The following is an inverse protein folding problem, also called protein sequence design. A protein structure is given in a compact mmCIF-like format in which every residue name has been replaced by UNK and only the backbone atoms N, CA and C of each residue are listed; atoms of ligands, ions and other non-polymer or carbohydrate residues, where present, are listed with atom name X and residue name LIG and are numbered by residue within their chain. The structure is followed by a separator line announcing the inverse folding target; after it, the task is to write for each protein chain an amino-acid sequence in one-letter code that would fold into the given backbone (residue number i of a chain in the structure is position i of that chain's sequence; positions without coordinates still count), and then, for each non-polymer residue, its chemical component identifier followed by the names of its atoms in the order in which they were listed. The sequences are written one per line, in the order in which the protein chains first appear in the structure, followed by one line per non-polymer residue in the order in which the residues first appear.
data_IF_389541951803
#
_entry.id   IF_389541951803
#
_cell.length_a   1.000
_cell.length_b   1.000
_cell.length_c   1.000
_cell.angle_alpha   90.00
_cell.angle_beta   90.00
_cell.angle_gamma   90.00
#
_symmetry.space_group_name_H-M   'P 1'
#
loop_
_entity.id
_entity.type
_entity.pdbx_description
1 polymer ?
#
# COMPACT_ATOMS: atom_id res chain seq x y z
N UNK A 1 -22.12 16.88 -14.34
CA UNK A 1 -22.78 17.81 -14.88
C UNK A 1 -23.87 18.48 -14.01
N UNK A 2 -24.50 18.38 -13.24
CA UNK A 2 -25.84 19.28 -12.64
C UNK A 2 -25.33 20.66 -12.31
N UNK A 3 -23.87 20.50 -11.81
CA UNK A 3 -23.74 21.78 -10.74
C UNK A 3 -23.72 22.85 -12.04
N UNK A 4 -22.97 22.81 -13.32
CA UNK A 4 -22.59 23.59 -14.01
C UNK A 4 -23.85 24.15 -15.06
N UNK A 5 -25.15 23.37 -14.24
CA UNK A 5 -26.34 24.11 -15.03
C UNK A 5 -26.83 25.42 -13.89
N UNK A 6 -26.28 25.52 -12.85
CA UNK A 6 -27.15 26.70 -11.99
C UNK A 6 -26.32 28.06 -12.22
N UNK A 7 -26.90 28.90 -13.09
CA UNK A 7 -26.08 30.24 -13.03
C UNK A 7 -25.56 30.93 -11.96
N UNK A 8 -25.84 30.34 -10.59
CA UNK A 8 -25.53 31.05 -9.29
C UNK A 8 -24.24 30.54 -8.93
N UNK A 9 -23.20 29.16 -9.69
CA UNK A 9 -22.53 28.74 -9.20
C UNK A 9 -21.39 29.18 -9.95
N UNK A 10 -20.14 29.37 -9.28
CA UNK A 10 -18.85 30.06 -10.27
C UNK A 10 -17.97 29.42 -10.04
N UNK A 11 -16.46 29.22 -10.51
CA UNK A 11 -15.86 28.20 -10.29
C UNK A 11 -15.58 26.69 -9.50
N UNK A 12 -16.15 25.89 -10.31
CA UNK A 12 -16.56 24.86 -10.23
C UNK A 12 -15.50 24.02 -10.52
N UNK A 13 -14.38 23.61 -9.85
CA UNK A 13 -13.77 22.62 -9.87
C UNK A 13 -13.93 21.19 -9.25
N UNK A 14 -12.93 20.57 -9.91
CA UNK A 14 -13.15 18.77 -9.83
C UNK A 14 -11.32 18.85 -8.88
N UNK A 15 -11.21 18.63 -7.44
CA UNK A 15 -10.38 18.59 -6.82
C UNK A 15 -9.86 17.78 -6.72
N UNK A 16 -10.24 16.27 -7.77
CA UNK A 16 -9.91 15.10 -7.39
C UNK A 16 -8.46 14.42 -8.53
N UNK A 17 -7.65 13.89 -8.03
CA UNK A 17 -6.33 14.14 -8.95
C UNK A 17 -6.56 12.77 -9.96
N UNK A 18 -6.13 12.98 -11.41
CA UNK A 18 -6.43 11.86 -11.79
C UNK A 18 -5.56 10.85 -11.72
N UNK A 19 -6.69 9.41 -12.61
CA UNK A 19 -6.39 8.29 -11.72
C UNK A 19 -4.91 7.86 -12.59
N UNK A 20 -4.04 7.71 -11.43
CA UNK A 20 -3.10 7.38 -11.87
C UNK A 20 -2.80 5.61 -12.56
N UNK A 21 -1.74 4.96 -13.14
CA UNK A 21 -1.89 3.37 -13.22
C UNK A 21 -1.46 2.26 -11.81
N UNK A 22 -1.98 1.41 -11.47
CA UNK A 22 -2.01 1.13 -10.17
C UNK A 22 -1.88 -0.86 -10.61
N UNK A 23 -0.83 -1.48 -9.79
CA UNK A 23 -1.00 -2.43 -9.84
C UNK A 23 -2.20 -3.31 -8.55
N UNK A 24 -2.82 -4.23 -9.27
CA UNK A 24 -4.01 -5.35 -8.24
C UNK A 24 -3.63 -6.32 -7.83
N UNK A 25 -2.96 -6.76 -6.97
CA UNK A 25 -2.84 -8.18 -6.90
C UNK A 25 -3.81 -9.24 -6.60
N UNK A 26 -4.28 -10.30 -7.22
CA UNK A 26 -5.39 -10.86 -7.22
C UNK A 26 -4.90 -12.44 -6.86
N UNK A 27 -5.31 -13.07 -5.94
CA UNK A 27 -4.95 -14.15 -5.57
C UNK A 27 -6.11 -15.29 -5.46
N UNK A 28 -6.05 -16.08 -5.95
CA UNK A 28 -6.54 -17.76 -5.96
C UNK A 28 -5.93 -17.96 -4.79
N UNK A 29 -7.91 -17.57 -4.04
CA UNK A 29 -7.71 -18.26 -2.19
C UNK A 29 -8.08 -19.64 -1.60
N UNK A 30 -8.20 -20.45 -2.91
CA UNK A 30 -9.27 -21.62 -2.72
C UNK A 30 -7.22 -22.52 -2.52
N UNK A 31 -6.87 -21.78 -3.83
CA UNK A 31 -5.72 -22.76 -3.60
C UNK A 31 -4.68 -22.46 -2.84
N UNK A 32 -3.95 -21.36 -2.38
CA UNK A 32 -3.75 -20.77 -1.20
C UNK A 32 -3.97 -21.83 0.04
N UNK A 33 -5.12 -21.88 0.44
CA UNK A 33 -5.54 -22.71 1.54
C UNK A 33 -5.00 -23.91 1.47
N UNK A 34 -5.67 -24.52 -0.12
CA UNK A 34 -5.01 -26.32 -0.13
C UNK A 34 -3.75 -25.98 0.26
N UNK A 35 -2.68 -25.20 0.02
CA UNK A 35 -0.94 -25.62 0.03
C UNK A 35 -0.48 -24.71 1.49
N UNK A 36 -1.87 -24.06 2.34
CA UNK A 36 -1.38 -23.82 3.45
C UNK A 36 -1.10 -22.60 4.24
N UNK A 37 -1.32 -21.52 2.67
CA UNK A 37 -0.48 -20.84 2.51
C UNK A 37 -1.48 -19.30 3.18
N UNK A 38 -1.72 -18.28 3.80
CA UNK A 38 -2.55 -17.90 4.34
C UNK A 38 -2.42 -16.41 4.12
N UNK A 39 -3.31 -15.76 3.84
CA UNK A 39 -2.78 -14.08 3.08
C UNK A 39 -2.30 -13.62 4.08
N UNK A 40 -2.36 -13.56 5.54
CA UNK A 40 -1.49 -12.80 6.76
C UNK A 40 -0.12 -13.05 5.96
N UNK A 41 0.47 -14.42 5.86
CA UNK A 41 1.96 -14.74 5.13
C UNK A 41 2.17 -14.13 3.90
N UNK A 42 1.24 -13.91 3.32
CA UNK A 42 1.29 -13.42 1.31
C UNK A 42 1.52 -11.73 2.13
N UNK A 43 0.49 -10.74 2.82
CA UNK A 43 0.95 -9.53 2.98
C UNK A 43 2.21 -9.60 3.81
N UNK A 44 2.54 -9.72 4.53
CA UNK A 44 3.93 -10.22 5.12
C UNK A 44 5.24 -9.85 3.93
N UNK A 45 5.00 -10.99 3.44
CA UNK A 45 5.77 -11.47 2.02
C UNK A 45 6.29 -10.04 1.61
N UNK A 46 4.98 -10.01 1.03
CA UNK A 46 4.55 -8.98 0.18
C UNK A 46 5.22 -7.46 0.57
N UNK A 47 5.21 -7.09 1.82
CA UNK A 47 5.09 -5.77 2.67
C UNK A 47 7.07 -5.55 2.39
N UNK A 48 7.32 -7.12 2.95
CA UNK A 48 9.12 -7.07 3.14
C UNK A 48 9.49 -6.89 1.81
N UNK A 49 9.28 -7.71 0.89
CA UNK A 49 9.95 -7.48 -0.68
C UNK A 49 9.59 -6.22 -1.07
N UNK A 50 8.56 -5.29 -0.82
CA UNK A 50 8.38 -4.06 -2.30
C UNK A 50 8.83 -3.11 -0.84
N UNK A 51 8.56 -2.77 0.34
CA UNK A 51 8.61 -1.22 0.87
C UNK A 51 9.59 -1.56 2.29
N UNK A 52 10.15 -3.24 2.67
CA UNK A 52 10.55 -3.81 3.50
C UNK A 52 9.91 -3.49 5.40
N UNK A 53 9.74 -4.91 6.37
CA UNK A 53 8.77 -4.83 7.19
C UNK A 53 10.09 -4.45 8.23
N UNK A 54 9.70 -3.47 8.92
CA UNK A 54 10.11 -3.06 10.24
C UNK A 54 10.04 -4.33 11.50
N UNK A 55 10.92 -4.64 11.78
CA UNK A 55 11.05 -5.66 13.23
C UNK A 55 10.98 -5.02 14.31
N UNK A 56 12.48 -4.02 14.35
CA UNK A 56 12.45 -3.39 15.87
C UNK A 56 13.32 -2.04 15.92
N UNK A 57 13.54 -1.43 16.91
CA UNK A 57 14.23 -0.39 16.89
C UNK A 57 15.53 -0.42 17.75
N UNK A 58 17.18 -0.43 17.02
CA UNK A 58 17.80 -0.19 18.06
C UNK A 58 18.50 0.99 18.61
N UNK A 59 19.02 0.82 19.82
CA UNK A 59 19.24 2.53 20.07
C UNK A 59 21.29 1.93 20.17
N UNK A 60 21.88 2.94 19.11
CA UNK A 60 23.06 3.35 18.67
C UNK A 60 23.70 4.46 19.66
N UNK A 61 24.05 4.47 21.02
CA UNK A 61 24.19 5.65 21.81
C UNK A 61 23.25 6.37 21.81
N UNK A 62 23.18 7.30 21.59
CA UNK A 62 22.07 8.58 22.03
C UNK A 62 21.33 8.47 20.68
N UNK A 63 21.04 7.88 19.54
CA UNK A 63 20.60 7.75 18.53
C UNK A 63 19.43 6.26 17.89
N UNK A 64 18.25 6.26 18.24
CA UNK A 64 17.31 5.29 17.42
C UNK A 64 17.34 4.44 16.26
N UNK A 65 17.59 3.66 15.66
CA UNK A 65 18.13 3.24 14.34
C UNK A 65 16.79 2.26 14.16
N UNK A 66 16.11 2.23 13.58
CA UNK A 66 15.18 1.03 12.52
C UNK A 66 15.54 -0.24 11.86
N UNK A 67 15.30 -1.29 12.65
CA UNK A 67 15.58 -2.58 12.05
C UNK A 67 14.93 -2.79 11.22
N UNK A 68 14.61 -3.12 9.42
CA UNK A 68 14.04 -3.12 9.00
C UNK A 68 14.80 -4.62 7.67
N UNK A 69 13.58 -5.44 7.56
CA UNK A 69 13.50 -6.48 7.26
C UNK A 69 13.44 -6.06 5.49
N UNK A 70 14.33 -6.82 4.32
CA UNK A 70 14.37 -6.57 3.18
C UNK A 70 14.68 -7.68 2.60
N UNK A 71 14.16 -7.86 1.07
CA UNK A 71 14.89 -8.98 -0.15
C UNK A 71 16.57 -8.23 -0.49
N UNK A 72 17.31 -9.33 -0.55
CA UNK A 72 18.43 -8.65 -1.26
C UNK A 72 18.20 -8.47 -2.33
N UNK A 73 19.47 -7.57 -3.03
CA UNK A 73 19.51 -7.52 -4.26
C UNK A 73 19.70 -8.41 -5.11
#
# INVERSE_FOLDING_TARGET
ARFQANPLLGAVHDDWLEPVPAMKLVIDQDRARALGVTSQRIRQMLQATMSGAPLDDFRDGEETVSIVAREPE
#
